data_IF_876668925049
#
_entry.id   IF_876668925049
#
_cell.length_a   1.000
_cell.length_b   1.000
_cell.length_c   1.000
_cell.angle_alpha   90.00
_cell.angle_beta   90.00
_cell.angle_gamma   90.00
#
_symmetry.space_group_name_H-M   'P 1'
#
loop_
_entity.id
_entity.type
_entity.pdbx_description
1 polymer ?
#
# COMPACT_ATOMS: atom_id res chain seq x y z
N UNK A 1 4.26 -10.26 -5.37
CA UNK A 1 3.00 -9.07 -5.03
C UNK A 1 3.49 -7.97 -5.76
N UNK A 2 3.33 -7.35 -6.75
CA UNK A 2 3.25 -5.56 -6.95
C UNK A 2 2.74 -5.05 -6.38
N UNK A 3 2.81 -4.18 -5.49
CA UNK A 3 1.79 -2.96 -5.15
C UNK A 3 1.60 -1.93 -5.40
N UNK A 4 0.20 -1.35 -5.56
CA UNK A 4 -0.29 -0.18 -6.06
C UNK A 4 -0.57 0.93 -5.23
N UNK A 5 0.41 2.18 -5.59
CA UNK A 5 0.04 3.51 -4.51
C UNK A 5 -0.73 4.57 -5.40
N UNK A 6 -2.27 4.86 -4.75
CA UNK A 6 -2.30 6.02 -5.65
C UNK A 6 -2.71 7.16 -4.44
N UNK A 7 -2.30 8.45 -5.12
CA UNK A 7 -2.63 9.64 -4.31
C UNK A 7 -3.46 9.88 -4.79
N UNK A 8 -4.85 10.93 -3.29
CA UNK A 8 -6.10 11.13 -3.70
C UNK A 8 -5.96 12.33 -4.31
N UNK A 9 -4.92 12.65 -4.77
CA UNK A 9 -5.26 13.59 -6.02
C UNK A 9 -4.56 13.48 -6.87
N UNK A 10 -4.39 12.20 -7.24
CA UNK A 10 -4.07 11.45 -8.17
C UNK A 10 -5.17 10.38 -9.23
N UNK A 11 -5.53 10.59 -9.90
CA UNK A 11 -6.06 9.04 -10.64
C UNK A 11 -5.28 7.70 -10.78
N UNK A 12 -4.25 7.40 -11.07
CA UNK A 12 -3.60 7.02 -11.55
C UNK A 12 -3.08 5.77 -10.42
N UNK A 13 -2.68 4.60 -11.08
CA UNK A 13 -1.69 3.74 -9.34
C UNK A 13 -0.30 3.69 -10.39
N UNK A 14 0.78 3.99 -9.34
CA UNK A 14 1.77 3.65 -9.41
C UNK A 14 2.44 2.51 -8.65
N UNK A 15 3.21 1.65 -9.42
CA UNK A 15 3.95 0.58 -9.21
C UNK A 15 5.05 0.95 -8.04
N UNK A 16 4.62 0.75 -7.12
CA UNK A 16 5.50 0.95 -5.76
C UNK A 16 6.19 0.09 -4.65
N UNK A 17 7.55 -0.24 -4.49
CA UNK A 17 8.44 -1.13 -3.51
C UNK A 17 7.81 -0.94 -2.06
N UNK A 18 8.48 -1.86 -1.73
CA UNK A 18 8.40 -2.18 0.10
C UNK A 18 8.94 -0.56 0.44
N UNK A 19 10.13 -0.46 0.38
CA UNK A 19 11.01 0.50 0.27
C UNK A 19 10.51 1.86 0.39
N UNK A 20 10.01 2.20 -0.70
CA UNK A 20 9.15 3.10 -1.15
C UNK A 20 7.42 3.75 -0.09
N UNK A 21 7.22 2.55 -0.03
CA UNK A 21 5.59 2.65 1.14
C UNK A 21 6.23 2.67 2.39
N UNK A 22 6.84 2.48 2.99
CA UNK A 22 7.77 2.56 4.25
C UNK A 22 8.44 4.05 4.23
N UNK A 23 8.77 4.71 3.31
CA UNK A 23 8.97 5.80 3.20
C UNK A 23 7.64 7.16 3.59
N UNK A 24 6.91 6.85 2.39
CA UNK A 24 5.49 7.18 2.43
C UNK A 24 5.00 7.34 3.65
N UNK A 25 4.80 6.14 4.36
CA UNK A 25 4.38 6.03 5.89
C UNK A 25 5.15 6.88 7.06
N UNK A 26 5.84 6.76 6.78
CA UNK A 26 6.86 7.81 7.60
C UNK A 26 6.94 9.06 7.30
N UNK A 27 6.59 9.68 6.08
CA UNK A 27 6.42 10.97 5.75
C UNK A 27 5.01 11.50 6.13
N UNK A 28 4.08 10.80 5.87
CA UNK A 28 2.27 11.00 6.49
C UNK A 28 2.28 10.89 8.21
N UNK A 29 3.10 9.95 8.45
CA UNK A 29 2.73 9.74 10.22
C UNK A 29 4.15 9.60 10.74
N UNK A 30 5.28 10.34 10.77
CA UNK A 30 6.43 10.41 11.87
C UNK A 30 6.47 9.92 12.81
N UNK A 31 5.25 9.74 13.52
CA UNK A 31 5.24 9.37 15.31
C UNK A 31 4.28 8.41 15.28
N UNK A 32 4.03 6.97 14.57
CA UNK A 32 3.82 5.77 14.16
C UNK A 32 5.06 5.21 13.68
N UNK A 33 4.90 4.07 14.14
CA UNK A 33 5.69 3.11 13.66
C UNK A 33 5.15 2.60 12.28
N UNK A 34 6.05 2.89 11.60
CA UNK A 34 6.10 2.94 9.77
C UNK A 34 6.12 0.92 9.23
N UNK A 35 6.67 -0.02 10.04
CA UNK A 35 6.91 -0.95 10.04
C UNK A 35 5.16 -1.74 10.28
N UNK A 36 4.88 -1.61 11.65
CA UNK A 36 3.24 -2.23 11.89
C UNK A 36 2.06 -2.02 11.06
N UNK A 37 2.69 -0.39 10.63
CA UNK A 37 1.39 -0.22 9.31
C UNK A 37 1.58 -0.66 8.16
N UNK A 38 2.95 -0.96 8.10
CA UNK A 38 3.34 -1.64 6.50
C UNK A 38 2.74 -3.32 6.86
N UNK A 39 2.87 -3.69 7.86
CA UNK A 39 2.41 -5.46 8.15
C UNK A 39 1.01 -5.05 8.08
N UNK A 40 -0.13 -4.26 8.08
CA UNK A 40 -1.46 -4.17 8.27
C UNK A 40 -1.40 -4.04 6.61
N UNK A 41 -0.66 -3.05 6.19
CA UNK A 41 -1.56 -3.15 4.99
C UNK A 41 -1.46 -4.21 4.08
N UNK A 42 0.24 -4.83 3.84
CA UNK A 42 0.24 -5.65 3.43
C UNK A 42 -0.51 -7.15 3.68
N UNK A 43 -1.47 -7.10 5.26
CA UNK A 43 -2.37 -8.21 5.31
C UNK A 43 -3.69 -8.26 4.36
N UNK A 44 -4.09 -6.45 4.62
CA UNK A 44 -5.08 -6.34 4.28
C UNK A 44 -5.31 -6.29 2.72
N UNK A 45 -4.04 -5.97 1.76
CA UNK A 45 -4.22 -5.70 0.19
C UNK A 45 -3.73 -7.05 -0.14
N UNK A 46 -3.21 -8.35 1.25
CA UNK A 46 -3.18 -9.76 0.39
C UNK A 46 -4.68 -10.41 0.33
N UNK A 47 -5.60 -9.79 1.38
CA UNK A 47 -6.76 -10.17 1.04
C UNK A 47 -7.85 -9.62 0.11
N UNK A 48 -6.87 -8.87 -1.26
CA UNK A 48 -7.63 -7.93 -2.29
C UNK A 48 -7.95 -7.29 -1.71
N UNK A 49 -7.72 -6.29 -0.41
CA UNK A 49 -8.42 -4.81 -0.22
C UNK A 49 -7.74 -4.20 -0.34
N UNK A 50 -8.36 -2.66 -0.65
CA UNK A 50 -7.59 -1.53 -0.79
C UNK A 50 -7.47 -1.04 0.45
N UNK A 51 -6.43 -0.78 0.93
CA UNK A 51 -6.23 -0.22 2.59
C UNK A 51 -6.00 1.73 2.15
N UNK A 52 -6.77 2.84 2.45
CA UNK A 52 -6.26 3.67 3.08
C UNK A 52 -5.37 4.63 3.94
N UNK A 53 -4.69 5.52 3.60
CA UNK A 53 -3.88 5.59 4.90
C UNK A 53 -3.46 7.32 4.51
N UNK A 54 -3.90 8.10 5.55
CA UNK A 54 -3.96 9.64 4.41
C UNK A 54 -5.12 10.00 3.53
N UNK A 55 -4.05 10.39 2.53
CA UNK A 55 -4.30 10.47 1.39
C UNK A 55 -3.55 9.73 0.34
N UNK A 56 -2.86 8.57 0.53
CA UNK A 56 -2.56 7.29 0.32
C UNK A 56 -3.53 6.04 0.23
N UNK A 57 -3.77 5.58 -0.91
CA UNK A 57 -4.26 4.21 -1.15
C UNK A 57 -3.32 3.25 -1.69
N UNK A 58 -3.35 1.34 -0.94
CA UNK A 58 -2.53 1.04 -1.60
C UNK A 58 -3.29 -0.13 -1.61
N UNK A 59 -2.84 -1.08 -2.78
CA UNK A 59 -3.90 -2.32 -3.38
C UNK A 59 -2.59 -3.25 -3.80
N UNK A 60 -2.53 -4.50 -4.06
CA UNK A 60 -2.05 -5.25 -4.63
C UNK A 60 -2.49 -5.15 -6.16
N UNK A 61 -1.34 -5.13 -7.11
CA UNK A 61 -1.52 -5.36 -8.61
C UNK A 61 -2.31 -6.96 -8.81
N UNK A 62 -3.33 -6.91 -9.25
CA UNK A 62 -4.45 -8.41 -9.29
C UNK A 62 -3.38 -8.80 -10.93
N UNK A 63 -2.46 -9.73 -10.41
CA UNK A 63 -1.60 -10.58 -10.94
C UNK A 63 -2.22 -11.72 -10.76
N UNK A 64 -3.61 -12.04 -10.86
CA UNK A 64 -4.15 -13.45 -10.80
C UNK A 64 -4.20 -13.92 -9.37
N UNK A 65 -5.36 -13.84 -8.62
CA UNK A 65 -5.96 -15.28 -8.14
C UNK A 65 -5.69 -16.34 -8.95
N UNK A 66 -4.47 -16.85 -8.94
CA UNK A 66 -4.57 -18.34 -9.47
C UNK A 66 -4.79 -19.11 -8.52
N UNK A 67 -6.41 -19.52 -8.10
CA UNK A 67 -7.03 -20.10 -7.00
C UNK A 67 -6.36 -21.90 -8.02
N UNK A 68 -5.74 -22.89 -6.90
CA UNK A 68 -5.20 -23.75 -7.69
C UNK A 68 -5.38 -24.64 -6.25
#
# INVERSE_FOLDING_TARGET
MTILTQYSHEKQWHPTQQRDILRIIKEEMPDIDAEGIWVYIREQIGKGKVVTLGECRFRIKDEQYCHS
#
